data_IF_920732470020
#
_entry.id   IF_920732470020
#
_cell.length_a   1.000
_cell.length_b   1.000
_cell.length_c   1.000
_cell.angle_alpha   90.00
_cell.angle_beta   90.00
_cell.angle_gamma   90.00
#
_symmetry.space_group_name_H-M   'P 1'
#
loop_
_entity.id
_entity.type
_entity.pdbx_description
1 polymer ?
#
# COMPACT_ATOMS: atom_id res chain seq x y z
N UNK A 1 1.06 -18.95 -15.22
CA UNK A 1 1.22 -17.66 -16.50
C UNK A 1 -0.21 -17.06 -16.10
N UNK A 2 -1.43 -17.78 -16.22
CA UNK A 2 -2.66 -17.14 -16.00
C UNK A 2 -2.67 -16.19 -14.87
N UNK A 3 -2.24 -15.75 -13.39
CA UNK A 3 -2.82 -15.56 -11.91
C UNK A 3 -1.78 -14.35 -12.24
N UNK A 4 -0.99 -13.71 -13.02
CA UNK A 4 -0.48 -12.67 -13.39
C UNK A 4 -1.26 -11.59 -13.67
N UNK A 5 -2.11 -12.10 -14.63
CA UNK A 5 -2.77 -11.27 -15.10
C UNK A 5 -3.90 -9.89 -14.24
N UNK A 6 -4.25 -10.65 -13.74
CA UNK A 6 -5.12 -10.00 -12.81
C UNK A 6 -5.25 -8.99 -11.30
N UNK A 7 -4.14 -9.03 -10.84
CA UNK A 7 -4.04 -8.00 -9.89
C UNK A 7 -3.31 -6.81 -10.34
N UNK A 8 -2.86 -7.14 -11.55
CA UNK A 8 -2.35 -6.32 -12.97
C UNK A 8 -3.18 -5.56 -13.21
N UNK A 9 -4.33 -5.78 -13.73
CA UNK A 9 -5.34 -5.38 -14.44
C UNK A 9 -6.19 -4.19 -14.24
N UNK A 10 -6.43 -3.46 -13.00
CA UNK A 10 -6.08 -2.51 -12.65
C UNK A 10 -5.60 -1.59 -12.71
N UNK A 11 -4.53 -1.56 -12.66
CA UNK A 11 -3.00 -1.20 -13.09
C UNK A 11 -3.05 -1.16 -15.20
N UNK A 12 -3.29 -2.33 -14.90
CA UNK A 12 -2.93 -2.32 -16.43
C UNK A 12 -4.08 -2.34 -17.62
N UNK A 13 -5.08 -2.45 -16.97
CA UNK A 13 -6.32 -2.08 -18.22
C UNK A 13 -6.25 -0.47 -18.00
N UNK A 14 -5.72 0.45 -16.88
CA UNK A 14 -4.81 1.50 -17.28
C UNK A 14 -3.55 1.90 -18.44
N UNK A 15 -3.30 0.65 -18.63
CA UNK A 15 -1.40 0.14 -19.54
C UNK A 15 -1.13 -0.58 -20.52
N UNK A 16 -2.40 -1.42 -20.72
CA UNK A 16 -2.60 -1.82 -22.42
C UNK A 16 -3.52 -1.36 -22.87
N UNK A 17 -3.04 -0.66 -23.63
CA UNK A 17 -3.56 -0.08 -25.25
C UNK A 17 -3.95 -1.20 -26.31
N UNK A 18 -5.21 -1.92 -25.70
CA UNK A 18 -5.96 -2.58 -26.92
C UNK A 18 -6.44 -1.35 -28.28
N UNK A 19 -5.72 -1.86 -29.09
CA UNK A 19 -6.17 -0.23 -30.29
C UNK A 19 -7.60 -0.07 -30.41
N UNK A 20 -7.82 0.80 -30.14
CA UNK A 20 -9.17 1.55 -30.49
C UNK A 20 -9.75 2.42 -29.50
N UNK A 21 -9.50 2.59 -28.15
CA UNK A 21 -9.84 2.90 -27.18
C UNK A 21 -9.39 4.43 -26.89
N UNK A 22 -9.49 5.67 -27.11
CA UNK A 22 -8.95 6.89 -26.07
C UNK A 22 -9.81 6.65 -25.08
N UNK A 23 -8.99 6.43 -24.11
CA UNK A 23 -9.47 6.95 -22.53
C UNK A 23 -8.51 8.32 -22.45
N UNK A 24 -9.03 9.35 -22.59
CA UNK A 24 -9.12 10.82 -22.44
C UNK A 24 -9.04 10.47 -20.92
N UNK A 25 -7.56 11.31 -20.85
CA UNK A 25 -6.87 11.67 -19.53
C UNK A 25 -6.42 10.46 -18.07
N UNK A 26 -6.22 9.39 -17.98
CA UNK A 26 -5.06 8.66 -17.59
C UNK A 26 -3.83 8.29 -18.14
N UNK A 27 -3.03 8.89 -18.50
CA UNK A 27 -1.86 8.39 -19.07
C UNK A 27 -1.13 7.92 -17.65
N UNK A 28 -1.40 6.88 -17.36
CA UNK A 28 -0.67 6.41 -16.88
C UNK A 28 0.60 5.85 -17.53
N UNK A 29 2.13 6.66 -17.94
CA UNK A 29 3.27 6.76 -18.71
C UNK A 29 3.77 4.58 -17.92
N UNK A 30 3.64 4.46 -19.06
CA UNK A 30 4.72 2.40 -18.52
C UNK A 30 6.16 2.89 -17.72
N UNK A 31 5.99 2.41 -16.71
CA UNK A 31 7.44 2.56 -16.14
C UNK A 31 8.51 2.46 -16.64
N UNK A 32 9.16 3.54 -16.60
CA UNK A 32 10.69 3.86 -17.55
C UNK A 32 11.34 2.94 -17.23
N UNK A 33 11.51 1.68 -16.46
CA UNK A 33 12.62 1.29 -15.62
C UNK A 33 12.37 -0.46 -15.52
N UNK A 34 13.26 -1.24 -15.65
CA UNK A 34 13.31 -3.04 -15.31
C UNK A 34 13.19 -3.08 -13.68
N UNK A 35 11.97 -3.09 -13.56
CA UNK A 35 11.26 -3.79 -12.37
C UNK A 35 11.92 -5.50 -12.25
N UNK A 36 12.56 -6.18 -11.70
CA UNK A 36 12.73 -7.56 -10.84
C UNK A 36 12.31 -7.61 -10.43
N UNK A 37 11.40 -9.35 -10.35
CA UNK A 37 11.13 -9.57 -9.14
C UNK A 37 11.71 -11.33 -9.16
N UNK A 38 11.62 -11.29 -7.94
CA UNK A 38 12.87 -11.86 -6.97
C UNK A 38 11.84 -12.91 -6.01
N UNK A 39 12.39 -13.67 -5.14
CA UNK A 39 11.45 -14.38 -3.51
C UNK A 39 12.72 -15.06 -3.10
N UNK A 40 12.55 -14.94 -1.22
CA UNK A 40 13.18 -14.68 -0.34
C UNK A 40 11.98 -16.21 0.80
N UNK A 41 12.82 -17.04 1.36
CA UNK A 41 12.72 -17.80 2.18
C UNK A 41 12.79 -16.54 3.77
N UNK A 42 11.22 -16.48 4.26
CA UNK A 42 11.52 -15.91 5.59
C UNK A 42 10.54 -16.64 6.42
N UNK A 43 10.73 -17.07 7.78
CA UNK A 43 10.11 -18.08 8.79
C UNK A 43 10.03 -19.13 8.23
N UNK A 44 8.71 -19.67 7.65
CA UNK A 44 8.23 -20.75 6.83
C UNK A 44 7.60 -20.65 5.76
N UNK A 45 7.47 -19.41 5.25
CA UNK A 45 6.83 -18.94 4.13
C UNK A 45 8.25 -18.57 2.84
N UNK A 46 7.54 -17.94 2.14
CA UNK A 46 8.36 -17.50 0.91
C UNK A 46 7.69 -15.95 0.15
N UNK A 47 8.06 -14.94 0.52
CA UNK A 47 8.11 -13.28 0.17
C UNK A 47 8.44 -13.53 -1.09
N UNK A 48 7.58 -13.20 -2.52
CA UNK A 48 7.85 -12.28 -3.29
C UNK A 48 8.37 -10.82 -3.36
N UNK A 49 9.00 -10.31 -3.81
CA UNK A 49 9.23 -8.78 -3.89
C UNK A 49 10.02 -8.63 -5.44
N UNK A 50 9.76 -7.24 -5.53
CA UNK A 50 10.28 -6.84 -6.42
C UNK A 50 10.77 -5.55 -5.99
N UNK A 51 11.98 -5.81 -6.83
CA UNK A 51 13.00 -4.37 -6.98
C UNK A 51 13.91 -3.73 -7.93
N UNK A 52 14.20 -2.69 -7.74
CA UNK A 52 14.84 -1.87 -8.79
C UNK A 52 15.82 -0.54 -8.34
N UNK A 53 16.93 -0.41 -9.18
CA UNK A 53 17.77 0.87 -8.82
C UNK A 53 19.02 0.08 -7.83
N UNK A 54 19.60 1.03 -7.22
CA UNK A 54 21.01 0.96 -6.62
C UNK A 54 21.12 2.11 -5.13
N UNK A 55 21.80 2.01 -4.29
CA UNK A 55 22.33 3.17 -3.51
C UNK A 55 20.82 2.86 -2.22
N UNK A 56 20.65 4.19 -1.75
CA UNK A 56 19.71 3.75 -0.40
C UNK A 56 18.53 2.99 -1.01
N UNK A 57 17.99 2.41 0.17
CA UNK A 57 17.41 1.00 0.27
C UNK A 57 15.79 1.98 0.94
N UNK A 58 14.99 1.43 -0.04
CA UNK A 58 13.37 2.01 0.69
C UNK A 58 12.40 0.73 0.10
N UNK A 59 12.27 0.57 1.37
CA UNK A 59 10.89 -0.35 1.53
C UNK A 59 9.48 -0.21 1.56
N UNK A 60 8.96 -0.43 0.69
CA UNK A 60 7.22 0.31 0.27
C UNK A 60 6.38 -1.13 0.65
N UNK A 61 5.54 -0.72 1.28
CA UNK A 61 4.66 -1.50 1.86
C UNK A 61 2.82 -1.02 1.15
N UNK A 62 2.67 -2.42 0.71
CA UNK A 62 1.31 -2.31 0.06
C UNK A 62 0.09 -2.24 1.01
N UNK A 63 -1.15 -1.78 0.77
CA UNK A 63 -2.71 -1.87 1.53
C UNK A 63 -3.24 -3.47 1.96
N UNK A 64 -4.49 -3.41 2.11
CA UNK A 64 -5.02 -4.48 2.38
C UNK A 64 -6.02 -4.63 1.15
N UNK A 65 -5.43 -6.46 0.44
CA UNK A 65 -5.75 -6.77 -0.63
C UNK A 65 -5.51 -6.14 -2.01
N UNK A 66 -4.19 -5.16 -1.59
CA UNK A 66 -3.35 -4.87 -2.96
C UNK A 66 -2.61 -5.65 -2.84
N UNK A 67 -1.16 -5.35 -3.61
CA UNK A 67 0.48 -6.13 -3.90
C UNK A 67 1.30 -5.22 -4.39
N UNK A 68 2.44 -6.28 -4.50
CA UNK A 68 3.45 -5.12 -4.81
C UNK A 68 3.63 -4.23 -5.89
N UNK A 69 2.75 -4.68 -6.87
CA UNK A 69 2.80 -3.73 -7.72
C UNK A 69 1.92 -2.39 -7.94
N UNK A 70 1.61 -2.28 -6.58
CA UNK A 70 1.02 -0.90 -6.53
C UNK A 70 2.32 0.28 -6.72
N UNK A 71 3.16 -0.16 -5.78
CA UNK A 71 4.55 0.58 -6.04
C UNK A 71 5.44 0.93 -7.44
N UNK A 72 4.62 0.26 -8.33
CA UNK A 72 5.61 0.41 -9.81
C UNK A 72 5.87 1.03 -10.58
N UNK A 73 5.40 2.61 -10.35
CA UNK A 73 5.26 3.48 -11.01
C UNK A 73 5.91 4.43 -9.95
N UNK A 74 6.46 4.50 -8.71
CA UNK A 74 6.85 4.89 -7.43
C UNK A 74 8.59 4.30 -7.74
N UNK A 75 8.21 3.13 -8.09
CA UNK A 75 9.53 2.38 -7.70
C UNK A 75 10.74 2.75 -8.97
N UNK A 76 9.82 3.23 -10.15
CA UNK A 76 10.88 3.92 -11.36
C UNK A 76 11.50 4.98 -11.20
N UNK A 77 10.21 6.08 -10.32
CA UNK A 77 11.17 7.26 -10.10
C UNK A 77 11.82 7.57 -9.00
N UNK A 78 12.17 6.78 -8.12
CA UNK A 78 12.58 6.56 -6.70
C UNK A 78 14.07 5.82 -7.84
N UNK A 79 13.91 5.03 -8.32
CA UNK A 79 15.28 4.70 -8.79
C UNK A 79 16.00 5.58 -9.79
N UNK A 80 14.95 6.09 -10.31
CA UNK A 80 16.17 7.54 -11.29
C UNK A 80 16.82 8.22 -10.66
N UNK A 81 15.82 8.62 -9.14
CA UNK A 81 16.10 9.21 -8.37
C UNK A 81 17.52 9.19 -7.30
N UNK A 82 18.06 7.54 -7.93
CA UNK A 82 19.55 7.15 -6.85
C UNK A 82 19.06 5.96 -5.88
N UNK A 83 17.86 5.71 -5.64
CA UNK A 83 17.46 4.86 -4.61
C UNK A 83 17.02 3.03 -5.04
N UNK A 84 17.88 2.46 -4.10
CA UNK A 84 17.46 1.44 -4.18
C UNK A 84 15.84 0.87 -4.08
N UNK A 85 14.60 0.60 -4.74
CA UNK A 85 13.69 0.73 -4.26
C UNK A 85 13.26 -1.04 -4.28
N UNK A 86 12.24 -1.57 -3.22
CA UNK A 86 12.00 -2.74 -2.27
C UNK A 86 10.39 -2.68 -2.39
N UNK A 87 9.74 -3.69 -2.74
CA UNK A 87 8.42 -3.70 -2.57
C UNK A 87 7.85 -5.48 -2.75
N UNK A 88 7.62 -6.08 -1.47
CA UNK A 88 7.31 -7.17 -0.94
C UNK A 88 5.89 -7.02 -1.26
N UNK A 89 4.93 -9.06 -2.06
CA UNK A 89 3.63 -8.99 -1.71
C UNK A 89 3.71 -9.61 -0.29
N UNK A 90 2.87 -9.18 0.56
CA UNK A 90 3.46 -9.15 2.17
C UNK A 90 2.19 -10.53 2.53
N UNK A 91 2.49 -11.08 3.67
CA UNK A 91 1.90 -12.31 4.00
C UNK A 91 0.48 -12.22 4.03
N UNK A 92 0.15 -13.57 2.96
CA UNK A 92 -1.40 -13.74 2.40
C UNK A 92 -2.07 -12.88 0.78
N UNK A 93 -0.73 -12.17 0.59
CA UNK A 93 -1.20 -11.44 -0.80
C UNK A 93 0.04 -12.17 -2.23
N UNK A 94 -0.50 -11.24 -2.78
CA UNK A 94 0.10 -11.67 -4.23
C UNK A 94 0.52 -13.28 -5.02
N UNK A 95 1.50 -13.15 -5.02
CA UNK A 95 2.69 -14.47 -5.27
C UNK A 95 3.24 -15.03 -4.31
N UNK A 96 3.72 -14.19 -2.54
CA UNK A 96 3.92 -14.70 -1.13
C UNK A 96 2.92 -15.75 -0.78
N UNK A 97 3.78 -16.95 -0.77
CA UNK A 97 3.10 -18.57 0.01
C UNK A 97 3.95 -19.10 1.43
N UNK A 98 3.41 -20.25 1.39
CA UNK A 98 4.11 -20.81 2.59
C UNK A 98 3.08 -20.15 4.22
N UNK A 99 2.62 -18.68 4.28
CA UNK A 99 1.98 -18.21 5.51
C UNK A 99 0.98 -19.11 6.15
N UNK A 100 1.46 -19.24 7.86
CA UNK A 100 -0.02 -19.49 8.29
C UNK A 100 -0.54 -18.22 8.57
N UNK A 101 -1.97 -18.84 9.28
CA UNK A 101 -2.54 -17.24 9.55
C UNK A 101 -2.24 -16.32 10.72
N UNK A 102 -1.48 -16.82 11.60
CA UNK A 102 -0.92 -15.93 12.55
C UNK A 102 0.03 -14.58 11.93
N UNK A 103 0.75 -14.98 10.61
CA UNK A 103 1.94 -14.59 10.04
C UNK A 103 1.40 -13.45 9.19
N UNK A 104 -0.28 -13.36 9.36
CA UNK A 104 -1.09 -12.07 8.77
C UNK A 104 -1.72 -11.26 10.08
N UNK A 105 -0.71 -11.16 11.27
CA UNK A 105 -0.90 -10.14 12.31
C UNK A 105 0.27 -9.47 12.02
N UNK A 106 -0.15 -7.94 11.76
CA UNK A 106 1.15 -6.81 11.68
C UNK A 106 1.95 -7.33 12.54
N UNK A 107 2.55 -7.82 13.55
CA UNK A 107 3.78 -7.34 13.96
C UNK A 107 4.66 -8.45 13.30
N UNK A 108 4.20 -9.75 13.16
CA UNK A 108 4.53 -10.91 12.23
C UNK A 108 5.03 -10.66 11.33
N UNK A 109 4.68 -9.80 10.25
CA UNK A 109 4.52 -9.58 8.90
C UNK A 109 5.50 -8.39 9.36
N UNK A 110 6.07 -7.88 10.09
CA UNK A 110 7.30 -6.53 10.89
C UNK A 110 8.27 -7.59 10.93
N UNK A 111 8.05 -8.38 11.93
CA UNK A 111 9.09 -9.41 12.33
C UNK A 111 9.36 -9.87 10.64
N UNK A 112 8.82 -10.37 9.78
CA UNK A 112 9.20 -11.45 8.51
C UNK A 112 9.77 -10.63 7.76
N UNK A 113 9.21 -9.10 7.56
CA UNK A 113 9.95 -8.08 6.82
C UNK A 113 11.32 -8.17 7.31
N UNK A 114 11.70 -8.00 8.61
CA UNK A 114 13.19 -7.64 9.14
C UNK A 114 13.79 -8.85 8.60
N UNK A 115 13.49 -10.19 8.56
CA UNK A 115 14.18 -11.23 8.12
C UNK A 115 14.50 -10.97 6.50
N UNK A 116 13.38 -10.50 5.65
CA UNK A 116 14.12 -10.26 4.65
C UNK A 116 15.00 -9.31 4.33
N UNK A 117 14.91 -7.83 4.74
CA UNK A 117 16.03 -7.21 4.94
C UNK A 117 16.47 -7.48 5.08
N UNK A 118 17.44 -7.98 6.13
CA UNK A 118 18.36 -8.98 6.57
C UNK A 118 18.89 -9.88 5.98
N UNK A 119 18.65 -10.47 5.14
CA UNK A 119 18.59 -11.33 4.13
C UNK A 119 19.48 -11.17 2.86
N UNK A 120 18.77 -9.41 2.54
CA UNK A 120 19.26 -8.69 1.49
C UNK A 120 20.06 -8.14 1.84
N UNK A 121 21.24 -8.23 3.22
CA UNK A 121 21.77 -7.17 3.81
C UNK A 121 21.91 -6.00 3.85
N UNK A 122 20.73 -5.69 3.79
CA UNK A 122 20.56 -4.32 4.18
C UNK A 122 20.41 -3.44 5.73
N UNK A 123 21.31 -2.61 6.48
CA UNK A 123 21.77 -2.50 7.55
C UNK A 123 20.55 -1.28 7.77
N UNK A 124 20.36 -0.22 7.09
CA UNK A 124 19.70 0.77 7.14
C UNK A 124 18.60 1.36 6.08
N UNK A 125 17.54 1.43 6.44
CA UNK A 125 16.79 1.72 5.06
C UNK A 125 15.77 3.03 5.22
N UNK A 126 14.97 3.72 4.04
CA UNK A 126 13.54 4.05 4.39
C UNK A 126 12.68 3.30 3.94
N UNK A 127 11.55 3.85 4.68
CA UNK A 127 9.97 2.89 5.12
C UNK A 127 8.85 3.84 4.02
N UNK A 128 8.43 3.33 3.71
CA UNK A 128 6.68 3.95 3.07
C UNK A 128 5.82 2.95 3.21
N UNK A 129 4.72 3.19 3.50
CA UNK A 129 3.84 2.48 3.42
C UNK A 129 2.48 2.96 3.33
N UNK A 130 1.50 2.48 2.47
CA UNK A 130 0.06 2.80 2.29
C UNK A 130 -1.22 1.89 2.90
N UNK A 131 -1.92 2.75 4.01
CA UNK A 131 -3.06 1.99 4.92
C UNK A 131 -2.67 1.06 5.51
N UNK A 132 -2.64 -0.51 5.46
CA UNK A 132 -2.48 -1.02 6.47
C UNK A 132 -0.93 -1.61 6.46
N UNK A 133 -0.28 -0.91 4.85
CA UNK A 133 1.28 -1.09 5.11
C UNK A 133 1.66 0.04 5.84
N UNK A 134 1.09 0.93 6.05
CA UNK A 134 1.58 2.20 6.99
C UNK A 134 1.62 1.68 8.56
N UNK A 135 0.72 0.86 9.12
CA UNK A 135 0.66 0.79 10.00
C UNK A 135 1.91 -0.50 10.60
N UNK A 136 2.32 -1.39 9.19
CA UNK A 136 2.93 -2.53 9.51
C UNK A 136 4.47 -1.24 9.57
N UNK A 137 4.44 -0.50 8.87
CA UNK A 137 6.03 0.06 8.46
C UNK A 137 6.04 1.30 9.93
N UNK A 138 4.92 1.50 10.86
CA UNK A 138 4.88 1.92 12.22
C UNK A 138 5.33 0.89 12.66
N UNK A 139 4.69 -0.19 12.98
CA UNK A 139 5.39 -1.57 13.40
C UNK A 139 6.53 -1.72 13.70
N UNK A 140 7.26 -1.75 12.23
CA UNK A 140 8.34 -2.17 12.02
C UNK A 140 9.29 -0.91 12.91
N UNK A 141 8.80 0.23 12.41
CA UNK A 141 9.83 1.35 13.14
C UNK A 141 10.19 1.65 14.39
N UNK A 142 9.22 0.81 15.07
CA UNK A 142 9.14 0.96 16.40
C UNK A 142 9.95 -0.31 17.42
N UNK A 143 9.77 -1.47 16.20
CA UNK A 143 10.67 -2.81 16.74
C UNK A 143 11.93 -2.37 16.21
N UNK A 144 12.27 -1.53 15.29
CA UNK A 144 13.71 -1.96 14.59
C UNK A 144 14.27 -0.37 13.95
N UNK A 145 14.38 0.38 15.31
CA UNK A 145 14.70 1.90 15.12
C UNK A 145 15.65 2.34 14.98
N UNK A 146 16.73 1.47 14.92
CA UNK A 146 18.24 1.35 14.92
C UNK A 146 18.55 1.35 13.29
N UNK A 147 17.07 0.30 12.72
CA UNK A 147 17.51 0.08 11.27
C UNK A 147 16.73 1.04 10.17
N UNK A 148 15.81 1.82 10.43
CA UNK A 148 14.82 3.06 9.44
C UNK A 148 15.50 4.14 9.70
N UNK A 149 15.89 4.97 8.86
CA UNK A 149 16.46 6.28 8.53
C UNK A 149 15.22 7.64 8.42
N UNK A 150 14.12 6.91 7.63
CA UNK A 150 12.83 7.83 7.77
C UNK A 150 11.40 6.80 7.41
N UNK A 151 10.44 7.52 7.65
CA UNK A 151 9.48 7.16 7.69
C UNK A 151 8.62 7.75 6.69
N UNK A 152 7.30 7.22 5.69
CA UNK A 152 6.73 7.54 4.61
C UNK A 152 5.25 7.07 4.98
N UNK A 153 4.02 7.97 5.41
CA UNK A 153 2.72 7.17 5.04
C UNK A 153 2.40 8.03 4.05
N UNK A 154 2.11 6.90 2.69
CA UNK A 154 1.52 7.22 1.49
C UNK A 154 -0.28 6.93 0.81
N UNK A 155 -0.78 7.97 1.36
CA UNK A 155 -2.27 6.90 1.83
C UNK A 155 -2.19 7.57 3.26
N UNK A 156 -3.41 7.44 3.46
CA UNK A 156 -4.02 7.03 4.87
C UNK A 156 -3.50 5.81 5.53
N UNK A 157 -3.34 6.08 6.75
CA UNK A 157 -2.60 4.95 7.47
C UNK A 157 -3.38 4.23 8.18
N UNK A 158 -3.78 2.67 8.37
CA UNK A 158 -4.64 2.06 9.34
C UNK A 158 -4.18 2.50 10.38
N UNK A 159 -5.13 2.49 11.91
CA UNK A 159 -5.14 2.80 12.85
C UNK A 159 -4.79 3.95 13.89
N UNK A 160 -5.35 5.21 12.84
CA UNK A 160 -5.08 6.34 13.37
C UNK A 160 -6.34 6.79 13.28
N UNK A 161 -7.69 6.57 12.55
CA UNK A 161 -8.72 6.86 13.12
C UNK A 161 -9.65 5.80 12.55
N UNK A 162 -10.79 6.29 13.10
CA UNK A 162 -11.62 4.95 12.68
C UNK A 162 -12.07 4.92 11.15
N UNK A 163 -12.72 4.18 10.66
CA UNK A 163 -13.57 4.36 9.43
C UNK A 163 -14.45 5.14 8.78
N UNK A 164 -14.13 5.93 7.77
CA UNK A 164 -15.17 6.83 7.28
C UNK A 164 -16.79 6.28 7.03
N UNK A 165 -17.61 7.20 7.25
CA UNK A 165 -19.10 6.95 7.27
C UNK A 165 -19.35 5.78 6.17
N UNK A 166 -19.02 5.94 4.87
CA UNK A 166 -19.46 5.03 4.02
C UNK A 166 -19.25 3.59 3.96
N UNK A 167 -17.90 3.42 4.36
CA UNK A 167 -17.50 2.26 5.29
C UNK A 167 -18.67 1.79 6.21
N UNK A 168 -17.95 2.21 7.39
CA UNK A 168 -18.97 1.81 8.41
C UNK A 168 -20.42 1.89 8.34
N UNK A 169 -21.22 2.29 7.32
CA UNK A 169 -22.69 2.57 6.92
C UNK A 169 -22.98 0.70 6.28
N UNK A 170 -21.83 0.80 5.15
CA UNK A 170 -21.46 -0.58 4.52
C UNK A 170 -21.57 -1.91 5.41
N UNK A 171 -20.81 -1.36 6.56
CA UNK A 171 -20.01 -3.06 7.57
C UNK A 171 -21.54 -2.58 8.53
N UNK A 172 -22.82 -1.80 8.67
CA UNK A 172 -23.64 -1.81 9.57
C UNK A 172 -24.77 -2.73 9.01
N UNK A 173 -24.70 -2.63 7.21
CA UNK A 173 -25.18 -3.48 6.58
C UNK A 173 -25.32 -4.68 6.08
N UNK A 174 -24.13 -5.17 7.06
CA UNK A 174 -23.50 -6.36 6.57
C UNK A 174 -22.79 -7.01 5.19
N UNK A 175 -22.32 -5.38 4.74
CA UNK A 175 -21.55 -5.85 3.33
C UNK A 175 -19.92 -4.90 3.89
N UNK A 176 -18.61 -6.24 3.98
CA UNK A 176 -17.84 -5.82 4.11
C UNK A 176 -17.02 -5.17 2.63
N UNK A 177 -17.08 -4.09 2.33
CA UNK A 177 -16.96 -3.21 1.25
C UNK A 177 -15.13 -3.44 0.73
N UNK A 178 -14.56 -4.07 1.49
CA UNK A 178 -13.35 -4.33 0.42
C UNK A 178 -12.62 -5.86 0.65
N UNK A 179 -14.25 -7.00 0.46
CA UNK A 179 -14.60 -8.02 0.18
C UNK A 179 -15.60 -8.90 -0.87
N UNK A 180 -15.42 -7.57 -1.71
CA UNK A 180 -16.71 -7.93 -3.20
C UNK A 180 -17.39 -9.29 -3.22
N UNK A 181 -17.99 -9.58 -2.98
CA UNK A 181 -18.80 -10.75 -3.54
C UNK A 181 -19.93 -10.86 -4.50
N UNK A 182 -20.31 -10.01 -4.95
CA UNK A 182 -21.34 -9.20 -6.07
C UNK A 182 -20.78 -8.44 -6.81
N UNK A 183 -21.18 -7.91 -8.06
CA UNK A 183 -20.24 -6.78 -8.96
C UNK A 183 -21.04 -5.22 -8.26
N UNK A 184 -22.12 -5.36 -7.49
CA UNK A 184 -22.68 -3.81 -6.97
C UNK A 184 -21.82 -3.87 -5.76
N UNK A 185 -21.11 -4.76 -4.65
CA UNK A 185 -20.27 -4.41 -3.98
C UNK A 185 -18.94 -4.65 -4.24
N UNK A 186 -18.50 -4.78 -5.63
CA UNK A 186 -17.20 -3.98 -6.24
C UNK A 186 -17.43 -2.39 -6.53
N UNK A 187 -18.37 -2.29 -6.89
CA UNK A 187 -18.51 -1.28 -7.82
C UNK A 187 -18.19 -0.08 -6.59
N UNK A 188 -19.11 -0.47 -5.36
CA UNK A 188 -18.86 0.30 -4.13
C UNK A 188 -18.15 0.20 -3.39
N UNK A 189 -16.78 -0.97 -3.88
CA UNK A 189 -15.40 -0.77 -3.52
C UNK A 189 -14.36 0.45 -3.94
N UNK A 190 -14.75 0.33 -5.30
CA UNK A 190 -14.02 1.17 -6.20
C UNK A 190 -14.88 2.59 -6.45
N UNK A 191 -15.82 2.93 -5.66
CA UNK A 191 -16.21 4.23 -5.65
C UNK A 191 -15.92 4.78 -3.95
N UNK A 192 -15.89 4.18 -3.03
CA UNK A 192 -14.96 4.18 -1.80
C UNK A 192 -13.34 4.99 -2.06
N UNK A 193 -12.51 3.87 -3.15
CA UNK A 193 -11.20 3.98 -2.53
C UNK A 193 -11.10 5.19 -3.79
N UNK A 194 -11.72 5.81 -5.07
CA UNK A 194 -11.06 6.47 -5.92
C UNK A 194 -12.08 7.60 -5.20
N UNK A 195 -11.31 9.43 -6.02
CA UNK A 195 -12.60 10.28 -5.90
C UNK A 195 -13.57 10.43 -7.29
N UNK A 196 -12.83 10.11 -8.51
CA UNK A 196 -13.18 9.29 -9.31
C UNK A 196 -13.45 8.37 -10.12
N UNK A 197 -14.81 7.23 -9.84
CA UNK A 197 -14.31 6.08 -10.06
C UNK A 197 -13.76 5.20 -11.60
N UNK A 198 -12.74 4.68 -11.64
CA UNK A 198 -12.61 4.57 -12.87
C UNK A 198 -13.53 3.70 -14.24
N UNK A 199 -13.09 3.89 -15.58
CA UNK A 199 -14.40 3.01 -15.99
C UNK A 199 -13.51 1.61 -16.26
N UNK A 200 -14.30 0.68 -15.52
CA UNK A 200 -13.49 -0.96 -15.63
C UNK A 200 -14.41 -1.67 -16.44
N UNK A 201 -14.03 -2.35 -17.23
CA UNK A 201 -14.72 -3.30 -18.36
C UNK A 201 -15.58 -4.84 -17.21
N UNK A 202 -16.93 -4.92 -17.79
CA UNK A 202 -17.55 -6.00 -16.97
C UNK A 202 -16.67 -7.45 -16.74
N UNK A 203 -16.45 -7.72 -17.83
CA UNK A 203 -15.43 -9.00 -17.79
C UNK A 203 -14.31 -8.99 -16.75
N UNK A 204 -13.77 -7.88 -16.18
CA UNK A 204 -12.55 -7.60 -15.54
C UNK A 204 -13.37 -7.22 -14.16
N UNK A 205 -13.98 -6.66 -13.97
CA UNK A 205 -15.07 -6.42 -12.50
C UNK A 205 -15.32 -7.95 -12.43
N UNK A 206 -16.03 -9.08 -12.95
CA UNK A 206 -16.21 -10.41 -12.92
C UNK A 206 -15.42 -11.33 -12.47
N UNK A 207 -14.23 -10.80 -12.98
CA UNK A 207 -12.96 -11.71 -12.71
C UNK A 207 -12.43 -11.39 -11.31
N UNK A 208 -12.81 -9.88 -10.71
CA UNK A 208 -11.96 -9.92 -9.68
C UNK A 208 -13.26 -10.58 -8.39
N UNK A 209 -14.33 -10.34 -8.98
CA UNK A 209 -15.48 -10.42 -7.93
C UNK A 209 -15.37 -12.66 -7.76
N UNK A 210 -14.91 -12.94 -8.56
CA UNK A 210 -14.82 -14.22 -8.47
C UNK A 210 -13.41 -14.47 -7.86
N UNK A 211 -12.59 -13.84 -7.94
CA UNK A 211 -10.77 -13.71 -6.97
C UNK A 211 -10.95 -13.83 -5.20
N UNK A 212 -12.52 -12.41 -4.84
CA UNK A 212 -12.42 -12.47 -3.22
C UNK A 212 -13.38 -14.03 -3.60
N UNK A 213 -14.24 -14.27 -4.10
CA UNK A 213 -15.12 -15.40 -4.27
C UNK A 213 -14.52 -16.56 -3.78
N UNK A 214 -13.39 -17.01 -4.67
CA UNK A 214 -12.18 -17.88 -4.58
C UNK A 214 -11.42 -18.01 -3.32
N UNK A 215 -11.07 -16.70 -3.05
CA UNK A 215 -10.47 -16.58 -1.81
C UNK A 215 -10.67 -16.28 -0.74
N UNK A 216 -12.33 -16.37 -0.35
CA UNK A 216 -13.18 -15.59 0.40
C UNK A 216 -12.33 -15.53 2.39
N UNK A 217 -12.54 -17.38 2.11
CA UNK A 217 -12.00 -17.27 3.30
C UNK A 217 -11.19 -17.12 3.82
N UNK A 218 -10.27 -16.54 3.08
CA UNK A 218 -8.41 -16.27 3.29
C UNK A 218 -8.37 -14.69 3.48
N UNK A 219 -9.34 -14.28 2.91
CA UNK A 219 -9.41 -12.67 2.76
C UNK A 219 -10.21 -12.16 4.17
N UNK A 220 -11.30 -12.53 4.57
CA UNK A 220 -11.98 -13.00 5.58
C UNK A 220 -11.28 -13.25 7.12
N UNK A 221 -10.35 -14.27 7.06
CA UNK A 221 -9.17 -14.25 8.33
C UNK A 221 -8.11 -13.07 8.69
N UNK A 222 -7.31 -12.59 6.68
CA UNK A 222 -6.67 -11.36 6.92
C UNK A 222 -7.84 -10.41 7.78
N UNK A 223 -9.20 -9.76 6.95
CA UNK A 223 -9.82 -8.87 7.55
C UNK A 223 -9.87 -8.95 8.78
N UNK A 224 -10.46 -10.04 9.64
CA UNK A 224 -10.70 -10.09 10.94
C UNK A 224 -9.04 -9.87 11.77
N UNK A 225 -8.12 -10.57 11.36
CA UNK A 225 -6.52 -9.98 12.06
C UNK A 225 -6.54 -8.87 11.91
N UNK A 226 -6.44 -8.06 10.83
CA UNK A 226 -6.49 -6.28 10.27
C UNK A 226 -7.25 -5.80 11.27
N UNK A 227 -8.35 -5.99 11.56
CA UNK A 227 -9.29 -5.17 12.43
C UNK A 227 -9.05 -5.22 13.91
N UNK A 228 -7.63 -5.67 14.43
CA UNK A 228 -7.31 -5.47 15.48
C UNK A 228 -6.93 -4.50 15.35
N UNK A 229 -6.20 -3.97 14.84
CA UNK A 229 -5.15 -3.18 14.96
C UNK A 229 -5.55 -1.60 14.71
N UNK A 230 -7.28 -1.34 14.73
CA UNK A 230 -7.91 -0.03 14.26
C UNK A 230 -7.64 1.10 14.77
N UNK A 231 -6.42 0.80 16.25
CA UNK A 231 -6.13 2.17 16.85
C UNK A 231 -4.32 1.96 17.16
N UNK A 232 -3.94 1.28 16.32
CA UNK A 232 -2.34 0.85 16.40
C UNK A 232 -1.42 2.12 16.41
N UNK A 233 -1.57 2.98 15.52
CA UNK A 233 -0.79 4.50 15.20
C UNK A 233 -1.50 5.10 16.53
N UNK A 234 -2.75 4.96 16.79
CA UNK A 234 -3.37 5.95 18.03
C UNK A 234 -2.77 5.82 19.35
N UNK A 235 -2.36 4.63 19.83
CA UNK A 235 -2.32 3.67 20.72
C UNK A 235 -0.70 3.77 21.57
N UNK A 236 0.46 3.26 20.19
CA UNK A 236 1.60 2.65 19.74
C UNK A 236 2.23 4.01 20.52
N UNK A 237 3.50 4.06 20.90
CA UNK A 237 4.84 4.47 21.11
C UNK A 237 4.71 5.68 19.73
N UNK A 238 4.83 7.00 20.20
CA UNK A 238 5.42 8.12 19.24
C UNK A 238 6.57 8.06 18.18
N UNK A 239 6.44 7.77 17.13
CA UNK A 239 8.03 7.58 16.58
C UNK A 239 8.09 9.00 16.66
N UNK A 240 10.10 8.84 16.64
CA UNK A 240 11.13 10.24 16.34
C UNK A 240 11.54 10.01 15.13
N UNK A 241 11.17 9.76 14.13
CA UNK A 241 11.77 9.71 12.51
C UNK A 241 11.23 10.91 12.27
N UNK A 242 12.19 11.58 10.80
CA UNK A 242 11.79 12.10 10.03
C UNK A 242 10.80 11.45 9.66
N UNK A 243 9.32 12.32 9.17
CA UNK A 243 8.44 11.38 8.61
C UNK A 243 7.52 12.34 7.54
N UNK A 244 7.37 11.93 6.26
CA UNK A 244 6.61 12.55 5.54
C UNK A 244 5.10 11.58 5.58
N UNK A 245 3.60 12.29 5.63
CA UNK A 245 2.64 12.10 5.48
C UNK A 245 1.80 13.16 3.73
N UNK A 246 1.72 11.81 3.62
CA UNK A 246 0.58 12.36 2.06
C UNK A 246 -0.63 11.65 2.39
N UNK A 247 -1.78 12.35 2.17
CA UNK A 247 -3.63 12.09 2.30
C UNK A 247 -3.89 12.89 1.50
N UNK A 248 -4.96 12.40 0.87
CA UNK A 248 -6.09 12.68 0.20
C UNK A 248 -6.98 13.40 0.53
N UNK A 249 -7.49 14.83 0.38
CA UNK A 249 -8.33 15.10 1.05
C UNK A 249 -9.66 14.98 0.81
N UNK A 250 -9.58 13.62 -0.50
CA UNK A 250 -11.02 13.34 -0.26
C UNK A 250 -10.84 11.89 -0.37
N UNK A 251 -10.25 11.69 0.62
CA UNK A 251 -10.29 9.61 1.38
C UNK A 251 -11.29 9.81 1.92
N UNK A 252 -11.95 8.37 1.21
CA UNK A 252 -13.18 8.19 1.77
C UNK A 252 -13.18 6.86 2.58
N UNK A 253 -12.37 6.13 2.46
CA UNK A 253 -11.91 4.88 3.80
C UNK A 253 -11.74 6.07 5.23
N UNK A 254 -10.89 6.47 4.85
CA UNK A 254 -10.40 7.28 6.41
C UNK A 254 -10.29 8.97 6.30
N UNK A 255 -11.10 9.38 6.94
CA UNK A 255 -11.49 10.71 7.16
C UNK A 255 -9.94 11.97 7.35
N UNK A 256 -10.00 12.76 6.18
CA UNK A 256 -8.65 14.06 6.61
C UNK A 256 -8.50 14.45 8.01
N UNK A 257 -9.11 14.33 8.88
CA UNK A 257 -9.03 14.62 10.63
C UNK A 257 -8.17 13.61 11.09
N UNK A 258 -7.80 12.40 10.07
CA UNK A 258 -6.60 11.94 10.61
C UNK A 258 -5.15 12.39 10.99
N UNK A 259 -5.36 13.12 9.84
CA UNK A 259 -4.14 14.20 9.56
C UNK A 259 -3.44 14.70 10.88
N UNK A 260 -4.48 15.62 10.94
CA UNK A 260 -4.22 16.15 12.69
C UNK A 260 -3.95 15.31 13.90
N UNK A 261 -4.40 13.84 14.11
CA UNK A 261 -4.25 13.28 15.04
C UNK A 261 -3.09 12.30 14.80
N UNK A 262 -2.33 12.15 13.66
CA UNK A 262 -1.16 11.81 13.31
C UNK A 262 0.13 12.37 13.61
N UNK A 263 -0.28 13.81 13.26
CA UNK A 263 0.47 15.00 13.41
C UNK A 263 1.16 14.99 14.70
N UNK A 264 0.11 14.78 15.50
CA UNK A 264 -0.12 14.85 17.36
C UNK A 264 0.82 13.70 18.00
N UNK A 265 0.70 12.47 17.01
CA UNK A 265 1.48 11.71 17.05
C UNK A 265 3.20 11.60 17.01
N UNK A 266 3.65 12.17 15.88
CA UNK A 266 4.21 12.04 15.27
C UNK A 266 5.01 13.64 14.62
N UNK A 267 5.57 14.07 15.76
CA UNK A 267 6.31 15.75 16.03
C UNK A 267 6.58 16.04 15.13
N UNK A 268 7.31 17.51 13.99
CA UNK A 268 8.05 17.35 13.15
C UNK A 268 7.37 16.37 11.31
N UNK A 269 6.63 16.39 11.61
CA UNK A 269 6.38 15.18 10.45
C UNK A 269 5.97 16.42 9.58
N UNK A 270 6.42 16.37 8.01
CA UNK A 270 5.96 17.22 6.83
C UNK A 270 4.54 16.77 6.72
N UNK A 271 3.60 17.32 6.23
CA UNK A 271 2.85 16.71 5.73
C UNK A 271 2.17 17.77 4.46
N UNK A 272 1.48 16.70 3.52
CA UNK A 272 1.02 17.06 2.47
C UNK A 272 -0.44 16.60 2.11
N UNK A 273 -1.26 17.19 2.25
CA UNK A 273 -2.71 17.00 1.71
C UNK A 273 -2.95 17.60 0.08
N UNK A 274 -3.50 15.85 -0.85
CA UNK A 274 -3.12 16.14 -2.01
C UNK A 274 -4.96 16.61 -2.37
N UNK A 275 -5.60 17.76 -2.80
CA UNK A 275 -6.86 17.54 -3.84
C UNK A 275 -7.04 16.81 -4.71
N UNK A 276 -8.21 16.19 -4.67
CA UNK A 276 -8.72 15.33 -5.90
C UNK A 276 -7.92 13.96 -5.92
N UNK A 277 -7.50 13.77 -4.26
CA UNK A 277 -7.26 12.45 -4.17
C UNK A 277 -7.95 12.02 -3.28
N UNK A 278 -7.86 10.71 -3.69
CA UNK A 278 -8.67 9.31 -2.42
C UNK A 278 -7.89 8.69 -1.65
N UNK A 279 -8.41 7.47 -1.27
CA UNK A 279 -7.68 6.57 -0.76
C UNK A 279 -6.15 6.34 -1.52
N UNK A 280 -6.66 5.63 -2.85
CA UNK A 280 -5.70 5.36 -3.54
C UNK A 280 -4.59 6.84 -4.79
N UNK A 281 -4.61 7.17 -3.54
CA UNK A 281 -3.89 8.49 -3.89
C UNK A 281 -2.41 8.36 -5.38
N UNK A 282 -2.01 6.87 -4.90
CA UNK A 282 -0.84 6.31 -5.33
C UNK A 282 -1.39 6.02 -7.09
N UNK A 283 -2.75 6.12 -7.08
CA UNK A 283 -2.58 5.82 -8.73
C UNK A 283 -3.64 7.24 -9.05
N UNK A 284 -4.03 7.81 -8.34
CA UNK A 284 -4.93 9.32 -8.94
C UNK A 284 -4.11 9.97 -8.75
N UNK A 285 -2.90 10.31 -8.21
CA UNK A 285 -1.93 11.17 -8.13
C UNK A 285 -0.32 11.35 -7.95
N UNK A 286 -0.22 9.92 -8.50
CA UNK A 286 1.16 9.08 -8.50
C UNK A 286 2.10 10.16 -8.80
N UNK A 287 2.24 11.00 -10.09
CA UNK A 287 3.61 11.74 -10.04
C UNK A 287 3.65 12.80 -9.07
N UNK A 288 2.43 13.39 -8.38
CA UNK A 288 2.83 14.64 -7.35
C UNK A 288 3.30 13.59 -6.09
N UNK A 289 2.24 13.14 -5.80
CA UNK A 289 2.94 11.60 -4.25
C UNK A 289 4.26 10.98 -4.50
N UNK A 290 5.06 10.74 -5.59
CA UNK A 290 6.55 10.62 -5.97
C UNK A 290 7.11 11.40 -5.57
N UNK A 291 7.18 12.95 -6.45
CA UNK A 291 7.79 14.03 -5.84
C UNK A 291 7.81 14.46 -5.07
N UNK A 292 7.01 14.51 -4.00
CA UNK A 292 7.04 14.83 -2.75
C UNK A 292 7.58 13.37 -1.88
N UNK A 293 7.62 12.53 -1.86
CA UNK A 293 8.55 11.35 -1.62
C UNK A 293 9.70 11.41 -1.58
N UNK A 294 10.53 11.80 -2.91
CA UNK A 294 11.51 11.81 -3.62
C UNK A 294 12.39 13.21 -2.55
N UNK A 295 11.13 14.18 -2.79
CA UNK A 295 11.94 15.49 -2.14
C UNK A 295 11.91 15.25 -0.63
N UNK A 296 11.63 14.95 -0.07
CA UNK A 296 11.45 14.32 1.32
C UNK A 296 12.77 13.68 1.30
N UNK A 297 12.60 12.13 1.28
CA UNK A 297 14.07 11.77 0.96
C UNK A 297 15.72 11.90 0.96
N UNK A 298 15.75 12.73 0.15
CA UNK A 298 16.54 13.81 -0.29
C UNK A 298 16.50 14.78 1.00
N UNK A 299 16.08 14.68 1.96
CA UNK A 299 16.23 16.04 2.73
C UNK A 299 16.26 15.67 4.40
N UNK A 300 15.61 14.25 4.67
CA UNK A 300 15.38 13.58 5.71
C UNK A 300 16.66 12.69 6.07
N UNK A 301 17.68 12.81 4.71
CA UNK A 301 18.89 12.26 5.17
C UNK A 301 20.16 13.39 5.28
N UNK A 302 20.09 13.93 5.12
CA UNK A 302 21.34 15.61 5.47
C UNK A 302 21.19 16.05 6.65
N UNK A 303 19.87 15.24 7.26
CA UNK A 303 20.03 15.74 8.70
C UNK A 303 20.18 15.02 9.85
#
# INVERSE_FOLDING_TARGET
MKKFIIQLVIVIILLSGLTGFRLTNLAISAPSCTITTSSATVGNGTLSYSQVGSGRSILLLHGLFASKEQWNSIMCRLSEAGYRAIAPDLPGYGNSTGFAVRDYALENQATLLHELIKGLGINSLALAGSSMGGAIAHLYAQRYPNQVSSLAFIGSPLGIIDWADGVREALFQGVNPFIPITKEQFELEISLLFVTSPTIPDSVKAEKVNDYITHNRQYQQIWDIVNLYDDVLYKGTPIQLPTLIIWGKEDKIYDISGVSRLQQRIAGSRIIQLPKAGHLLLIENAEEATSNCVSFLRTAIDS
#
